data_IF_416229942820
#
_entry.id   IF_416229942820
#
_cell.length_a   1.000
_cell.length_b   1.000
_cell.length_c   1.000
_cell.angle_alpha   90.00
_cell.angle_beta   90.00
_cell.angle_gamma   90.00
#
_symmetry.space_group_name_H-M   'P 1'
#
loop_
_entity.id
_entity.type
_entity.pdbx_description
1 polymer ?
#
# COMPACT_ATOMS: atom_id res chain seq x y z
N UNK A 1 23.11 -13.32 21.32
CA UNK A 1 22.62 -12.46 20.47
C UNK A 1 21.07 -13.08 19.93
N UNK A 2 19.77 -12.14 20.44
CA UNK A 2 18.52 -12.28 20.23
C UNK A 2 18.05 -12.53 19.25
N UNK A 3 17.08 -13.54 18.76
CA UNK A 3 16.49 -14.27 17.51
C UNK A 3 15.26 -13.08 17.78
N UNK A 4 14.46 -12.89 15.94
CA UNK A 4 13.18 -12.37 16.47
C UNK A 4 12.59 -13.00 15.22
N UNK A 5 11.32 -13.28 15.16
CA UNK A 5 10.28 -13.74 14.44
C UNK A 5 9.82 -12.37 13.42
N UNK A 6 10.04 -13.01 11.83
CA UNK A 6 9.86 -12.03 10.91
C UNK A 6 8.74 -11.57 10.95
N UNK A 7 8.65 -9.97 10.65
CA UNK A 7 7.30 -9.17 10.16
C UNK A 7 7.54 -9.18 8.82
N UNK A 8 8.39 -9.65 7.64
CA UNK A 8 8.31 -9.33 6.41
C UNK A 8 9.83 -10.12 5.86
N UNK A 9 9.61 -10.89 5.27
CA UNK A 9 11.06 -11.36 4.04
C UNK A 9 11.81 -10.33 3.25
N UNK A 10 10.94 -9.47 3.14
CA UNK A 10 11.57 -8.26 2.31
C UNK A 10 12.99 -7.82 1.87
N UNK A 11 13.76 -7.94 3.16
CA UNK A 11 14.99 -7.55 3.15
C UNK A 11 15.95 -8.78 2.55
N UNK A 12 15.35 -9.83 3.10
CA UNK A 12 16.21 -11.23 2.29
C UNK A 12 15.98 -11.54 0.80
N UNK A 13 15.08 -11.38 0.62
CA UNK A 13 14.55 -11.56 -1.14
C UNK A 13 15.15 -10.08 -1.68
N UNK A 14 15.24 -8.64 -1.33
CA UNK A 14 16.18 -7.76 -1.83
C UNK A 14 17.47 -8.16 -1.94
N UNK A 15 17.93 -9.20 -0.96
CA UNK A 15 19.37 -9.55 -1.20
C UNK A 15 19.25 -10.65 -1.98
N UNK A 16 18.98 -11.84 -2.02
CA UNK A 16 18.22 -12.73 -3.40
C UNK A 16 18.80 -11.85 -5.09
N UNK A 17 17.60 -10.66 -4.77
CA UNK A 17 17.89 -9.55 -5.95
C UNK A 17 19.15 -9.24 -6.36
N UNK A 18 19.77 -8.69 -5.16
CA UNK A 18 21.56 -7.99 -5.78
C UNK A 18 22.42 -9.33 -5.44
N UNK A 19 22.08 -10.40 -5.03
CA UNK A 19 23.13 -11.79 -5.45
C UNK A 19 22.63 -12.23 -6.89
N UNK A 20 21.94 -11.70 -7.95
CA UNK A 20 21.23 -12.30 -9.27
C UNK A 20 20.21 -12.74 -9.39
N UNK A 21 19.73 -12.90 -8.50
CA UNK A 21 18.18 -13.64 -8.89
C UNK A 21 17.08 -12.83 -9.47
N UNK A 22 17.13 -12.74 -10.35
CA UNK A 22 16.26 -11.61 -11.12
C UNK A 22 14.82 -11.54 -10.92
N UNK A 23 14.13 -12.48 -10.95
CA UNK A 23 12.82 -13.08 -10.51
C UNK A 23 12.57 -13.64 -9.28
N UNK A 24 11.80 -13.37 -8.06
CA UNK A 24 12.11 -14.05 -6.64
C UNK A 24 10.66 -14.02 -5.97
N UNK A 25 9.77 -15.28 -5.88
CA UNK A 25 8.77 -15.27 -4.37
C UNK A 25 9.41 -15.70 -3.17
N UNK A 26 8.21 -15.29 -2.07
CA UNK A 26 8.01 -16.76 -1.04
C UNK A 26 6.91 -16.65 -0.78
N UNK A 27 6.26 -17.26 -0.36
CA UNK A 27 4.80 -17.32 -0.03
C UNK A 27 5.06 -18.11 1.65
N UNK A 28 4.88 -17.61 2.16
CA UNK A 28 5.39 -17.98 4.28
C UNK A 28 4.51 -17.38 5.01
N UNK A 29 5.43 -17.70 6.61
CA UNK A 29 4.24 -17.09 7.57
C UNK A 29 4.86 -15.94 7.68
N UNK A 30 4.44 -14.84 8.42
CA UNK A 30 5.07 -13.80 9.05
C UNK A 30 4.02 -13.73 10.71
N UNK A 31 4.90 -12.77 11.08
CA UNK A 31 4.43 -12.39 12.97
C UNK A 31 4.75 -11.52 13.08
N UNK A 32 3.31 -10.85 13.31
CA UNK A 32 3.18 -9.44 14.56
C UNK A 32 2.20 -9.76 15.95
N UNK A 33 3.28 -8.72 16.70
CA UNK A 33 3.26 -9.38 18.17
C UNK A 33 1.99 -7.89 18.32
N UNK A 34 1.17 -7.54 17.40
CA UNK A 34 0.15 -7.30 17.82
C UNK A 34 -1.32 -7.52 18.37
N UNK A 35 -2.73 -6.47 18.58
CA UNK A 35 -3.60 -7.24 19.05
C UNK A 35 -4.19 -8.17 18.26
N UNK A 36 -5.29 -8.80 18.14
CA UNK A 36 -5.89 -9.84 17.55
C UNK A 36 -7.36 -9.20 17.04
N UNK A 37 -7.74 -8.90 16.12
CA UNK A 37 -9.42 -8.91 15.52
C UNK A 37 -10.00 -9.59 14.52
N UNK A 38 -10.95 -8.96 14.04
CA UNK A 38 -11.60 -10.04 12.72
C UNK A 38 -10.94 -10.10 11.52
N UNK A 39 -9.83 -9.47 11.56
CA UNK A 39 -9.00 -9.09 10.61
C UNK A 39 -7.84 -9.03 10.52
N UNK A 40 -7.38 -9.07 11.69
CA UNK A 40 -5.65 -9.52 11.89
C UNK A 40 -5.60 -10.30 12.60
N UNK A 41 -4.72 -11.51 12.65
CA UNK A 41 -3.63 -12.57 13.26
C UNK A 41 -2.60 -12.59 13.51
N UNK A 42 -2.13 -12.58 14.89
CA UNK A 42 -0.35 -12.87 14.74
C UNK A 42 0.41 -13.58 14.26
N UNK A 43 0.23 -14.57 13.11
CA UNK A 43 0.62 -15.41 12.45
C UNK A 43 -0.70 -15.03 11.19
N UNK A 44 0.19 -14.88 10.19
CA UNK A 44 -0.48 -14.86 8.56
C UNK A 44 0.84 -15.56 7.65
N UNK A 45 0.02 -15.69 6.60
CA UNK A 45 0.58 -15.88 5.35
C UNK A 45 0.41 -14.57 4.54
N UNK A 46 1.95 -14.62 3.81
CA UNK A 46 2.00 -13.44 2.85
C UNK A 46 2.32 -14.20 1.76
N UNK A 47 2.37 -13.64 0.46
CA UNK A 47 3.68 -13.98 -0.73
C UNK A 47 3.99 -12.55 -0.79
N UNK A 48 5.31 -12.70 -0.67
CA UNK A 48 6.38 -11.55 -1.41
C UNK A 48 6.90 -11.83 -2.62
N UNK A 49 7.19 -11.00 -3.37
CA UNK A 49 7.83 -10.99 -4.64
C UNK A 49 8.47 -9.99 -5.39
N UNK A 50 9.36 -10.27 -5.55
CA UNK A 50 10.59 -9.16 -6.26
C UNK A 50 10.75 -9.12 -8.14
N UNK A 51 10.58 -8.69 -8.74
CA UNK A 51 11.07 -8.74 -9.78
C UNK A 51 12.25 -7.39 -10.53
N UNK A 52 13.45 -7.55 -10.49
CA UNK A 52 14.55 -6.56 -11.17
C UNK A 52 14.18 -6.41 -12.36
N UNK A 53 14.63 -5.16 -12.74
CA UNK A 53 13.61 -4.35 -13.71
C UNK A 53 12.62 -3.99 -13.95
N UNK A 54 12.23 -4.38 -13.01
CA UNK A 54 10.18 -4.05 -13.15
C UNK A 54 10.18 -2.83 -11.95
N UNK A 55 9.21 -2.40 -12.14
CA UNK A 55 8.71 -1.12 -11.09
C UNK A 55 7.17 -1.13 -11.06
N UNK A 56 6.56 -0.05 -10.19
CA UNK A 56 5.21 0.15 -9.77
C UNK A 56 4.39 -0.81 -11.01
N UNK A 57 4.43 -0.04 -12.48
CA UNK A 57 3.59 -1.00 -13.14
C UNK A 57 3.29 -2.21 -13.45
N UNK A 58 4.62 -2.65 -13.70
CA UNK A 58 4.80 -3.81 -13.66
C UNK A 58 4.19 -5.07 -12.75
N UNK A 59 4.40 -4.50 -11.01
CA UNK A 59 3.79 -5.16 -10.54
C UNK A 59 2.53 -4.74 -10.04
N UNK A 60 1.60 -3.87 -10.53
CA UNK A 60 0.22 -3.85 -10.97
C UNK A 60 -0.37 -5.16 -11.76
N UNK A 61 0.29 -5.40 -12.85
CA UNK A 61 0.60 -6.29 -13.73
C UNK A 61 0.16 -7.52 -13.44
N UNK A 62 1.71 -7.85 -12.68
CA UNK A 62 1.23 -9.11 -11.87
C UNK A 62 0.41 -9.18 -10.56
N UNK A 63 -0.33 -8.13 -9.97
CA UNK A 63 -1.15 -8.77 -8.95
C UNK A 63 -2.56 -8.71 -9.59
N UNK A 64 -2.62 -8.00 -10.87
CA UNK A 64 -4.26 -8.28 -11.12
C UNK A 64 -4.20 -9.27 -12.31
N UNK A 65 -3.00 -10.09 -12.66
CA UNK A 65 -2.86 -11.35 -13.52
C UNK A 65 -2.96 -12.59 -12.38
N UNK A 66 -2.28 -12.19 -11.75
CA UNK A 66 -2.50 -13.41 -10.20
C UNK A 66 -3.84 -13.54 -9.86
N UNK A 67 -4.73 -12.90 -9.50
CA UNK A 67 -6.40 -12.28 -9.22
C UNK A 67 -7.00 -12.81 -10.39
N UNK A 68 -6.72 -12.52 -11.59
CA UNK A 68 -7.31 -12.90 -12.63
C UNK A 68 -6.99 -14.40 -13.16
N UNK A 69 -6.10 -15.13 -12.99
CA UNK A 69 -5.60 -16.62 -12.81
C UNK A 69 -6.91 -17.40 -12.06
N UNK A 70 -6.63 -16.78 -10.42
CA UNK A 70 -7.34 -17.61 -9.28
C UNK A 70 -8.45 -17.40 -9.64
N UNK A 71 -9.35 -16.73 -10.35
CA UNK A 71 -9.95 -16.22 -10.58
C UNK A 71 -10.79 -17.14 -11.63
N UNK A 72 -9.91 -17.33 -12.58
CA UNK A 72 -10.43 -18.09 -13.71
C UNK A 72 -9.87 -19.99 -13.14
N UNK A 73 -9.30 -20.12 -12.72
CA UNK A 73 -8.81 -21.38 -12.19
C UNK A 73 -9.72 -22.07 -10.92
N UNK A 74 -10.26 -21.53 -9.97
CA UNK A 74 -11.63 -21.34 -9.17
C UNK A 74 -12.89 -21.41 -10.04
N UNK A 75 -13.31 -20.83 -11.25
CA UNK A 75 -14.23 -20.82 -11.63
C UNK A 75 -15.03 -19.82 -10.93
N UNK A 76 -14.28 -18.32 -10.56
CA UNK A 76 -15.16 -17.31 -9.73
C UNK A 76 -14.65 -16.37 -10.62
N UNK A 77 -15.53 -15.82 -11.81
CA UNK A 77 -15.63 -14.38 -12.48
C UNK A 77 -15.97 -13.65 -11.18
N UNK A 78 -16.38 -13.70 -10.19
CA UNK A 78 -17.23 -12.75 -9.00
C UNK A 78 -17.51 -13.25 -7.94
N UNK A 79 -17.41 -12.49 -7.07
CA UNK A 79 -17.69 -12.95 -5.82
C UNK A 79 -18.72 -12.32 -4.43
N UNK A 80 -19.05 -12.78 -3.83
CA UNK A 80 -20.05 -11.75 -2.49
C UNK A 80 -19.03 -11.35 -1.75
N UNK A 81 -18.98 -10.03 -1.90
CA UNK A 81 -18.15 -9.37 -0.52
C UNK A 81 -18.95 -8.97 0.43
N UNK A 82 -18.69 -8.26 1.78
CA UNK A 82 -19.46 -7.77 2.35
C UNK A 82 -20.24 -6.55 2.04
N UNK A 83 -19.72 -5.79 1.07
CA UNK A 83 -20.53 -4.71 0.69
C UNK A 83 -21.05 -4.82 -0.70
N UNK A 84 -21.53 -6.15 -1.55
CA UNK A 84 -22.14 -6.24 -2.52
C UNK A 84 -21.12 -7.36 -3.56
N UNK A 85 -21.56 -7.20 -4.88
CA UNK A 85 -20.85 -8.43 -5.50
C UNK A 85 -19.66 -7.53 -6.01
N UNK A 86 -18.37 -8.30 -6.06
CA UNK A 86 -17.43 -7.82 -6.54
C UNK A 86 -16.95 -8.93 -8.20
N UNK A 87 -16.57 -8.20 -8.83
CA UNK A 87 -16.26 -8.42 -10.38
C UNK A 87 -14.65 -8.49 -10.63
N UNK A 88 -14.28 -9.81 -9.83
CA UNK A 88 -12.82 -9.85 -10.45
C UNK A 88 -12.62 -10.03 -12.44
N UNK A 89 -13.76 -10.67 -12.70
CA UNK A 89 -13.18 -10.92 -14.31
C UNK A 89 -12.61 -9.58 -15.39
N UNK A 90 -12.57 -8.24 -14.46
CA UNK A 90 -12.27 -6.56 -15.38
C UNK A 90 -11.38 -6.22 -15.04
N UNK A 91 -10.95 -5.66 -15.94
CA UNK A 91 -9.66 -4.46 -15.66
C UNK A 91 -9.81 -3.92 -14.49
N UNK A 92 -8.76 -3.36 -13.22
CA UNK A 92 -8.69 -2.98 -12.60
C UNK A 92 -8.50 -1.61 -12.03
N UNK A 93 -9.50 -0.84 -11.52
CA UNK A 93 -9.24 0.57 -11.22
C UNK A 93 -8.49 1.01 -11.20
N UNK A 94 -7.49 2.44 -11.75
CA UNK A 94 -6.20 2.82 -11.46
C UNK A 94 -6.71 4.25 -10.76
N UNK A 95 -6.46 4.85 -9.74
CA UNK A 95 -6.96 5.85 -9.29
C UNK A 95 -5.62 6.62 -8.34
N UNK A 96 -5.51 7.55 -8.63
CA UNK A 96 -4.40 8.33 -7.68
C UNK A 96 -4.98 8.35 -6.01
N UNK A 97 -4.25 7.96 -5.19
CA UNK A 97 -5.24 8.47 -3.60
C UNK A 97 -5.19 9.99 -3.63
N UNK A 98 -4.28 11.31 -3.84
CA UNK A 98 -4.94 12.28 -3.46
C UNK A 98 -6.39 12.75 -4.07
N UNK A 99 -6.58 11.82 -5.60
CA UNK A 99 -7.71 11.99 -6.32
C UNK A 99 -9.11 11.27 -5.97
N UNK A 100 -8.56 9.94 -5.39
CA UNK A 100 -9.44 9.65 -4.36
C UNK A 100 -10.15 10.16 -3.59
N UNK A 101 -9.10 10.71 -2.48
CA UNK A 101 -9.84 11.64 -1.46
C UNK A 101 -10.70 12.91 -1.73
N UNK A 102 -9.69 13.85 -2.78
CA UNK A 102 -10.41 14.46 -3.50
C UNK A 102 -11.85 14.24 -4.25
N UNK A 103 -12.50 13.41 -4.63
CA UNK A 103 -13.67 12.27 -5.06
C UNK A 103 -14.72 12.35 -3.54
N UNK A 104 -14.17 11.53 -2.68
CA UNK A 104 -14.74 11.12 -1.84
C UNK A 104 -14.97 12.05 -0.30
N UNK A 105 -13.79 12.34 -0.08
CA UNK A 105 -13.99 13.55 1.12
C UNK A 105 -13.96 15.21 0.64
N UNK A 106 -14.09 15.51 -0.61
CA UNK A 106 -14.29 16.61 -1.23
C UNK A 106 -13.26 17.47 -0.83
N UNK A 107 -11.93 17.43 -0.56
CA UNK A 107 -10.69 17.67 -0.15
C UNK A 107 -9.42 17.42 -1.48
N UNK A 108 -8.99 18.79 -1.68
CA UNK A 108 -7.70 18.62 -2.44
C UNK A 108 -6.62 19.11 -1.83
N UNK A 109 -5.88 17.93 -1.88
CA UNK A 109 -4.67 18.13 -1.17
C UNK A 109 -3.74 18.54 -1.56
N UNK A 110 -3.47 18.33 -3.17
CA UNK A 110 -2.81 19.25 -4.13
C UNK A 110 -2.73 20.77 -4.29
N UNK A 111 -3.71 21.35 -3.50
CA UNK A 111 -3.94 22.99 -3.49
C UNK A 111 -3.64 22.98 -2.27
N UNK A 112 -2.87 22.25 -0.70
CA UNK A 112 -2.79 22.17 0.56
C UNK A 112 -1.50 22.94 0.51
N UNK A 113 -1.30 23.54 0.86
CA UNK A 113 0.47 24.14 0.79
C UNK A 113 1.45 24.52 2.06
N UNK A 114 0.23 24.09 3.10
CA UNK A 114 0.61 24.51 4.76
C UNK A 114 -0.44 23.41 5.52
N UNK A 115 0.94 22.77 6.74
CA UNK A 115 0.50 21.36 7.32
C UNK A 115 -0.86 22.20 8.48
N UNK A 116 -0.91 23.35 8.95
CA UNK A 116 -1.48 23.99 9.76
C UNK A 116 -3.25 24.34 8.83
N UNK A 117 -3.11 24.24 7.75
CA UNK A 117 -4.65 23.98 6.73
C UNK A 117 -4.76 22.65 6.82
N UNK A 118 -4.07 21.42 6.15
CA UNK A 118 -4.04 19.62 6.99
C UNK A 118 -4.86 19.61 7.92
N UNK A 119 -4.55 20.40 9.23
CA UNK A 119 -4.76 19.80 10.06
C UNK A 119 -6.00 20.28 10.63
N UNK A 120 -6.34 21.78 10.59
CA UNK A 120 -7.85 22.46 10.25
C UNK A 120 -9.09 21.33 9.22
N UNK A 121 -8.67 21.17 8.51
CA UNK A 121 -9.09 20.12 7.60
C UNK A 121 -9.35 18.18 8.24
N UNK A 122 -8.40 18.05 8.75
CA UNK A 122 -8.65 16.98 9.37
C UNK A 122 -9.56 17.10 11.17
N UNK A 123 -9.75 18.38 11.24
CA UNK A 123 -10.07 18.84 12.94
C UNK A 123 -11.99 19.19 11.92
N UNK A 124 -11.74 19.75 11.36
CA UNK A 124 -13.32 19.60 10.59
C UNK A 124 -13.84 18.13 10.13
N UNK A 125 -13.17 17.12 9.70
CA UNK A 125 -13.75 16.01 9.33
C UNK A 125 -13.74 14.97 10.81
N UNK A 126 -13.08 15.48 12.02
CA UNK A 126 -13.08 14.65 12.83
C UNK A 126 -12.01 13.55 12.64
N UNK A 127 -10.72 13.74 12.02
CA UNK A 127 -9.99 12.49 12.34
C UNK A 127 -9.21 13.20 13.14
N UNK A 128 -8.66 12.28 14.16
CA UNK A 128 -7.62 12.16 14.85
C UNK A 128 -6.26 12.50 14.21
N UNK A 129 -5.34 13.63 14.83
CA UNK A 129 -3.77 13.51 14.09
C UNK A 129 -3.20 13.49 15.28
N UNK A 130 -2.48 12.33 15.37
CA UNK A 130 -1.34 11.80 16.44
C UNK A 130 -0.12 13.21 15.93
N UNK A 131 1.00 13.22 17.24
CA UNK A 131 2.05 13.46 16.90
C UNK A 131 2.72 13.73 16.26
N UNK A 132 3.53 12.52 15.60
CA UNK A 132 4.12 11.40 14.66
C UNK A 132 3.66 12.26 12.91
N UNK A 133 2.18 12.19 12.85
CA UNK A 133 1.20 12.13 12.32
C UNK A 133 0.79 13.29 11.16
N UNK A 134 2.36 14.29 11.68
CA UNK A 134 1.88 16.12 11.48
C UNK A 134 2.57 16.46 10.11
N UNK A 135 2.48 16.08 9.11
CA UNK A 135 2.47 16.38 7.43
C UNK A 135 1.26 16.24 6.35
N UNK A 136 1.74 17.15 5.92
CA UNK A 136 0.44 16.97 4.63
C UNK A 136 0.49 15.70 4.29
N UNK A 137 1.38 14.75 4.16
CA UNK A 137 1.37 13.71 2.80
C UNK A 137 0.57 12.52 4.64
N UNK A 138 1.25 12.68 6.31
CA UNK A 138 0.26 11.54 6.85
C UNK A 138 -0.93 12.25 6.95
N UNK A 139 -1.45 13.60 6.68
CA UNK A 139 -2.91 13.66 6.85
C UNK A 139 -3.88 13.54 5.59
N UNK A 140 -2.82 13.50 4.65
CA UNK A 140 -3.66 12.61 3.33
C UNK A 140 -3.88 11.28 3.51
N UNK A 141 -3.15 10.63 3.78
CA UNK A 141 -3.26 9.09 4.09
C UNK A 141 -4.53 8.93 4.94
N UNK A 142 -4.64 9.74 6.72
CA UNK A 142 -5.80 9.48 7.44
C UNK A 142 -7.03 9.91 6.55
N UNK A 143 -6.78 11.46 5.89
CA UNK A 143 -8.34 10.71 4.94
C UNK A 143 -8.65 9.89 4.06
N UNK A 144 -7.48 9.16 3.46
CA UNK A 144 -8.09 8.20 2.75
C UNK A 144 -8.41 6.81 3.23
N UNK A 145 -7.75 6.50 4.48
CA UNK A 145 -8.28 5.75 5.69
C UNK A 145 -9.54 5.92 5.66
N UNK A 146 -10.27 7.08 6.06
CA UNK A 146 -11.47 7.69 6.28
C UNK A 146 -12.33 7.42 5.13
N UNK A 147 -12.22 7.58 4.22
CA UNK A 147 -13.00 8.42 3.16
C UNK A 147 -12.71 7.39 1.94
N UNK A 148 -11.42 7.16 1.74
CA UNK A 148 -10.88 6.00 0.17
C UNK A 148 -11.04 4.93 0.41
N UNK A 149 -10.68 4.38 1.44
CA UNK A 149 -10.34 2.29 1.75
C UNK A 149 -11.64 2.31 1.15
N UNK A 150 -12.87 3.05 2.19
CA UNK A 150 -14.62 2.08 1.97
C UNK A 150 -15.40 2.17 0.76
N UNK A 151 -14.47 3.46 -0.14
CA UNK A 151 -15.08 3.46 -1.10
C UNK A 151 -14.54 2.45 -2.66
N UNK A 152 -13.48 1.75 -1.85
CA UNK A 152 -12.82 1.07 -2.72
C UNK A 152 -13.72 -0.26 -2.71
N UNK A 153 -14.90 -0.73 -3.76
CA UNK A 153 -15.45 -1.94 -3.43
C UNK A 153 -15.20 -2.84 -4.49
N UNK A 154 -15.27 -2.47 -5.50
CA UNK A 154 -14.14 -2.95 -6.61
C UNK A 154 -12.80 -3.09 -6.70
N UNK A 155 -12.12 -4.43 -7.62
CA UNK A 155 -10.90 -3.89 -7.33
C UNK A 155 -10.44 -2.59 -7.79
N UNK A 156 -9.28 -2.16 -6.84
CA UNK A 156 -9.27 -0.38 -7.03
C UNK A 156 -7.24 -0.39 -6.87
N UNK A 157 -6.03 -0.32 -7.58
CA UNK A 157 -5.51 -0.10 -7.54
C UNK A 157 -5.12 1.83 -7.19
N UNK A 158 -5.30 2.09 -6.00
CA UNK A 158 -4.82 3.34 -5.09
C UNK A 158 -2.91 3.35 -5.44
N UNK A 159 -2.49 4.30 -6.09
CA UNK A 159 -1.51 4.96 -5.98
C UNK A 159 -0.86 6.03 -5.63
N UNK A 160 0.57 6.56 -6.08
CA UNK A 160 1.32 7.87 -4.98
C UNK A 160 0.52 8.34 -3.52
N UNK A 161 1.14 7.18 -3.09
CA UNK A 161 1.19 7.65 -2.17
C UNK A 161 2.52 8.56 -1.15
N UNK A 162 2.15 8.83 -0.76
CA UNK A 162 2.76 10.54 0.41
C UNK A 162 4.40 9.53 0.73
N UNK A 163 5.56 10.33 0.19
CA UNK A 163 6.94 9.92 0.77
C UNK A 163 7.38 9.98 2.01
N UNK A 164 6.39 10.50 3.17
CA UNK A 164 6.26 10.26 4.41
C UNK A 164 5.96 9.21 4.98
N UNK A 165 5.05 8.15 4.79
CA UNK A 165 4.54 6.78 4.87
C UNK A 165 4.86 5.99 3.93
N UNK A 166 5.86 6.11 3.01
CA UNK A 166 6.47 5.36 2.45
C UNK A 166 7.99 5.20 2.01
N UNK A 167 8.60 4.75 3.40
CA UNK A 167 9.81 4.68 3.41
C UNK A 167 10.70 3.65 2.67
N UNK A 168 10.73 2.95 2.07
CA UNK A 168 10.85 2.11 1.00
C UNK A 168 11.11 2.02 -0.42
N UNK A 169 9.55 3.03 -0.92
CA UNK A 169 9.34 2.77 -2.14
C UNK A 169 10.07 4.18 -2.50
N UNK A 170 10.30 4.12 -4.10
CA UNK A 170 11.44 4.92 -4.52
C UNK A 170 10.17 6.71 -4.55
N UNK A 171 11.08 7.55 -4.91
CA UNK A 171 10.55 8.84 -5.05
C UNK A 171 9.72 8.92 -5.74
N UNK A 172 8.89 9.44 -6.32
CA UNK A 172 8.39 9.72 -7.70
C UNK A 172 9.65 10.66 -8.50
N UNK A 173 9.68 10.48 -9.62
CA UNK A 173 10.55 11.07 -10.16
C UNK A 173 9.79 12.54 -10.87
N UNK A 174 8.77 13.13 -11.07
CA UNK A 174 8.08 14.06 -11.12
C UNK A 174 7.81 14.82 -10.29
N UNK A 175 7.15 14.45 -9.50
CA UNK A 175 6.23 14.77 -8.33
C UNK A 175 7.34 14.17 -6.77
N UNK A 176 7.69 14.81 -6.23
CA UNK A 176 8.41 14.22 -4.99
C UNK A 176 7.92 14.31 -3.68
N UNK A 177 6.52 14.81 -3.89
CA UNK A 177 6.12 14.74 -2.32
C UNK A 177 5.17 13.28 -2.64
N UNK A 178 5.10 12.29 -3.60
CA UNK A 178 4.67 11.32 -3.99
C UNK A 178 5.46 10.15 -4.06
N UNK A 179 5.52 8.60 -4.21
CA UNK A 179 6.01 7.87 -4.24
C UNK A 179 5.76 6.81 -5.44
N UNK A 180 6.47 5.85 -6.07
CA UNK A 180 5.92 4.95 -7.05
C UNK A 180 5.48 3.68 -6.57
N UNK A 181 4.27 3.89 -5.09
CA UNK A 181 3.85 3.08 -4.85
C UNK A 181 2.44 2.80 -4.32
N UNK A 182 1.98 1.32 -4.62
CA UNK A 182 0.20 1.21 -5.30
C UNK A 182 0.08 0.19 -3.89
N UNK A 183 -1.04 0.21 -3.20
CA UNK A 183 -1.91 -0.72 -2.87
C UNK A 183 -3.12 -1.21 -3.48
N UNK A 184 -3.57 -2.57 -3.76
CA UNK A 184 -4.90 -3.28 -4.36
C UNK A 184 -5.78 -3.26 -2.83
N UNK A 185 -6.70 -2.60 -2.94
CA UNK A 185 -8.08 -2.44 -2.33
C UNK A 185 -9.02 -3.27 -3.06
N UNK A 186 -9.93 -4.57 -2.43
CA UNK A 186 -11.05 -4.69 -2.51
C UNK A 186 -11.76 -5.21 -1.23
N UNK A 187 -13.49 -4.43 -1.82
CA UNK A 187 -14.30 -4.33 -0.75
C UNK A 187 -13.89 -3.62 0.46
N UNK A 188 -13.11 -2.62 0.03
CA UNK A 188 -12.75 -1.72 0.95
C UNK A 188 -11.83 -2.59 1.79
N UNK A 189 -10.56 -3.30 1.71
CA UNK A 189 -9.99 -3.65 2.09
C UNK A 189 -8.54 -3.97 1.57
N UNK A 190 -7.34 -3.45 2.00
CA UNK A 190 -5.98 -3.90 1.71
C UNK A 190 -5.94 -5.44 1.20
N UNK A 191 -5.31 -5.47 -0.10
CA UNK A 191 -5.38 -7.12 -0.41
C UNK A 191 -3.43 -7.15 -0.62
N UNK A 192 -3.21 -6.13 -1.66
CA UNK A 192 -1.55 -6.29 -2.05
C UNK A 192 -0.99 -4.57 -1.64
N UNK A 193 -0.16 -4.24 -1.24
CA UNK A 193 0.99 -3.63 -1.35
C UNK A 193 2.33 -3.71 -2.19
N UNK A 194 2.47 -2.65 -3.04
CA UNK A 194 3.80 -2.97 -3.62
C UNK A 194 4.56 -1.82 -4.32
N UNK A 195 5.51 -1.62 -4.35
CA UNK A 195 5.98 -0.08 -4.72
C UNK A 195 7.37 -0.39 -5.42
N UNK A 196 7.65 0.56 -6.64
CA UNK A 196 8.97 0.29 -7.07
C UNK A 196 10.13 0.49 -5.91
N UNK A 197 11.06 -0.51 -6.60
CA UNK A 197 11.70 0.04 -4.92
C UNK A 197 12.76 0.95 -4.48
N UNK A 198 12.99 1.63 -3.51
CA UNK A 198 14.11 2.60 -2.90
C UNK A 198 15.35 1.48 -3.11
N UNK A 199 16.29 1.85 -3.98
CA UNK A 199 17.64 0.75 -4.57
C UNK A 199 19.03 1.85 -4.10
N UNK A 200 18.63 3.30 -3.72
CA UNK A 200 19.69 3.93 -3.41
C UNK A 200 19.92 4.16 -1.84
N UNK A 201 21.43 3.61 -1.50
CA UNK A 201 21.70 3.60 0.14
C UNK A 201 21.74 4.15 0.45
N UNK A 202 21.79 5.86 0.61
CA UNK A 202 22.24 6.63 0.92
C UNK A 202 21.09 7.60 1.19
N UNK A 203 19.79 7.01 0.72
CA UNK A 203 18.71 7.23 1.00
C UNK A 203 17.53 6.53 1.84
N UNK A 204 17.86 4.93 1.87
CA UNK A 204 17.28 4.11 2.79
C UNK A 204 17.87 4.66 4.49
N UNK A 205 16.10 4.80 5.35
CA UNK A 205 16.54 5.22 6.24
C UNK A 205 16.27 4.45 7.41
N UNK A 206 16.92 2.99 7.77
CA UNK A 206 16.25 1.96 8.40
C UNK A 206 15.74 2.03 9.57
N UNK A 207 16.23 3.40 10.27
CA UNK A 207 15.56 3.30 11.54
C UNK A 207 13.70 3.50 11.26
N UNK A 208 13.01 3.92 10.70
CA UNK A 208 11.71 4.34 9.63
C UNK A 208 11.11 2.75 9.55
N UNK A 209 11.75 1.86 9.29
CA UNK A 209 11.12 0.59 9.27
C UNK A 209 10.47 -0.49 10.18
N UNK A 210 11.70 -0.05 11.22
CA UNK A 210 11.65 -1.03 12.54
C UNK A 210 10.70 0.01 13.64
N UNK A 211 9.31 0.65 13.41
CA UNK A 211 8.40 0.95 14.12
C UNK A 211 9.34 1.74 15.43
N UNK A 212 10.51 1.46 15.40
CA UNK A 212 11.24 2.02 17.32
C UNK A 212 11.40 3.68 17.25
#
# INVERSE_FOLDING_TARGET
MPFFLRIAPELYLKRCIIGGISKVYEIGRLFRNEGMDATHNPEFTSMEAYCAFGDMDSMMELGENIVHFLADKLERSKVVGRNGEIILSKPFTRIRMDELVKREAKVDFQKIKDVDQALNLAQQHKIEVLPHQRSIGHILNLFFEKYGEPACIQPTFVYHYPLEISPLARKNVKETNFTDRFELFIDGREIMNAFSELTDPLRINITSYLGI
#
